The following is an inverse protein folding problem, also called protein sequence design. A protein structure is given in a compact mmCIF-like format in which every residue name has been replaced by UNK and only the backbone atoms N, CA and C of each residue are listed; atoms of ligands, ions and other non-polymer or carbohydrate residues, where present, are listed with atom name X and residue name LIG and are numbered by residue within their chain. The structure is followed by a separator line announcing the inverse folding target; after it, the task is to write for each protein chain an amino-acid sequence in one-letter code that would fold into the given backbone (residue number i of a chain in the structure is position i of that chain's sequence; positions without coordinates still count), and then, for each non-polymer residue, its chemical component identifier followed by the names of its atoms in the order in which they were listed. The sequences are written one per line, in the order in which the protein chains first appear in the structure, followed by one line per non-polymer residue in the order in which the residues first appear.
data_IF_383922606326
#
_entry.id   IF_383922606326
#
_cell.length_a   1.000
_cell.length_b   1.000
_cell.length_c   1.000
_cell.angle_alpha   90.00
_cell.angle_beta   90.00
_cell.angle_gamma   90.00
#
_symmetry.space_group_name_H-M   'P 1'
#
loop_
_entity.id
_entity.type
_entity.pdbx_description
1 polymer ?
#
# COMPACT_ATOMS: atom_id res chain seq x y z
N UNK A 1 35.39 -6.72 -12.80
CA UNK A 1 33.84 -5.96 -12.56
C UNK A 1 33.07 -6.05 -13.75
N UNK A 2 31.82 -6.94 -13.39
CA UNK A 2 30.85 -6.51 -14.30
C UNK A 2 29.43 -6.37 -13.28
N UNK A 3 29.17 -5.42 -13.72
CA UNK A 3 27.18 -5.40 -12.68
C UNK A 3 26.52 -5.79 -13.81
N UNK A 4 26.18 -7.26 -13.64
CA UNK A 4 24.77 -7.72 -14.61
C UNK A 4 24.13 -7.70 -13.32
N UNK A 5 22.64 -6.93 -13.30
CA UNK A 5 21.07 -7.54 -13.18
C UNK A 5 20.47 -8.03 -11.80
N UNK A 6 20.37 -7.36 -10.86
CA UNK A 6 19.94 -7.36 -9.60
C UNK A 6 18.67 -7.34 -9.42
N UNK A 7 18.03 -6.73 -11.46
CA UNK A 7 16.35 -6.52 -11.38
C UNK A 7 15.95 -7.38 -12.01
N UNK A 8 16.19 -8.63 -12.01
CA UNK A 8 15.80 -9.71 -13.07
C UNK A 8 15.17 -10.84 -11.87
N UNK A 9 14.81 -10.67 -11.09
CA UNK A 9 14.35 -11.61 -9.68
C UNK A 9 13.38 -11.45 -9.62
N UNK A 10 12.59 -10.54 -9.82
CA UNK A 10 11.16 -10.39 -9.41
C UNK A 10 9.73 -10.69 -10.55
N UNK A 11 9.99 -12.30 -10.92
CA UNK A 11 9.19 -12.65 -11.20
C UNK A 11 7.94 -12.41 -10.05
N UNK A 12 7.18 -12.21 -11.19
CA UNK A 12 5.05 -12.06 -10.25
C UNK A 12 4.52 -13.15 -10.72
N UNK A 13 4.60 -13.94 -9.28
CA UNK A 13 3.82 -14.90 -9.50
C UNK A 13 2.67 -14.81 -7.85
N UNK A 14 1.47 -14.73 -8.52
CA UNK A 14 0.18 -14.64 -7.81
C UNK A 14 -0.38 -15.22 -6.26
N UNK A 15 -0.98 -14.92 -5.67
CA UNK A 15 -2.03 -14.69 -5.72
C UNK A 15 -2.78 -13.31 -4.87
N UNK A 16 -3.67 -12.48 -5.79
CA UNK A 16 -4.48 -11.45 -4.83
C UNK A 16 -3.93 -10.14 -4.46
N UNK A 17 -3.47 -9.52 -5.15
CA UNK A 17 -3.35 -7.78 -4.67
C UNK A 17 -4.09 -7.26 -3.97
N UNK A 18 -5.28 -7.77 -3.20
CA UNK A 18 -6.09 -7.11 -2.52
C UNK A 18 -5.16 -7.91 -0.91
N UNK A 19 -5.31 -8.30 -0.86
CA UNK A 19 -4.38 -9.22 0.49
C UNK A 19 -3.36 -8.46 0.74
N UNK A 20 -2.42 -8.09 -0.07
CA UNK A 20 -1.33 -7.29 0.22
C UNK A 20 -1.65 -6.14 0.25
N UNK A 21 -2.90 -5.36 -0.15
CA UNK A 21 -3.22 -3.85 -0.43
C UNK A 21 -3.69 -3.81 1.32
N UNK A 22 -4.80 -4.40 1.39
CA UNK A 22 -5.07 -4.59 3.03
C UNK A 22 -4.23 -4.83 4.09
N UNK A 23 -3.60 -5.48 4.15
CA UNK A 23 -1.86 -5.39 4.99
C UNK A 23 -0.88 -4.21 5.28
N UNK A 24 -1.42 -3.64 3.57
CA UNK A 24 0.06 -2.74 3.78
C UNK A 24 -0.71 -1.27 4.29
N UNK A 25 -2.45 -1.38 4.31
CA UNK A 25 -3.29 -0.42 4.46
C UNK A 25 -2.94 -0.55 6.82
N UNK A 26 -3.08 -1.47 6.85
CA UNK A 26 -3.13 -1.92 8.23
C UNK A 26 -1.53 -1.50 8.97
N UNK A 27 -0.71 -2.03 8.28
CA UNK A 27 0.91 -1.33 8.54
C UNK A 27 0.57 0.03 8.43
N UNK A 28 0.54 0.78 7.74
CA UNK A 28 0.70 2.14 7.25
C UNK A 28 -0.41 2.45 8.69
N UNK A 29 -1.26 2.22 8.58
CA UNK A 29 -2.19 2.77 10.07
C UNK A 29 -1.67 2.73 11.14
N UNK A 30 -1.11 1.37 11.39
CA UNK A 30 -0.47 1.66 13.15
C UNK A 30 0.82 2.37 13.23
N UNK A 31 1.56 2.46 12.05
CA UNK A 31 2.67 3.28 11.89
C UNK A 31 2.17 4.66 12.48
N UNK A 32 1.27 5.52 11.37
CA UNK A 32 0.42 6.72 11.80
C UNK A 32 -0.16 6.55 13.17
N UNK A 33 -0.86 5.69 13.94
CA UNK A 33 -1.54 5.86 15.24
C UNK A 33 -0.30 5.83 16.17
N UNK A 34 0.43 4.82 16.11
CA UNK A 34 1.85 4.91 17.16
C UNK A 34 2.54 6.60 16.82
N UNK A 35 2.77 7.35 15.66
CA UNK A 35 3.36 8.53 15.82
C UNK A 35 2.39 9.59 15.96
N UNK A 36 1.11 9.62 16.14
CA UNK A 36 0.14 10.42 16.39
C UNK A 36 -0.25 10.60 18.08
N UNK A 37 -0.05 9.39 18.50
CA UNK A 37 0.21 9.31 20.08
C UNK A 37 1.18 9.04 20.73
N UNK A 38 2.51 9.41 19.93
CA UNK A 38 3.48 9.96 20.20
C UNK A 38 3.93 11.52 20.50
N UNK A 39 3.27 12.26 21.01
CA UNK A 39 2.74 13.50 21.00
C UNK A 39 3.83 14.28 20.99
N UNK A 40 4.98 13.64 21.91
CA UNK A 40 6.15 14.51 22.16
C UNK A 40 7.13 14.11 21.10
N UNK A 41 7.30 13.32 20.16
CA UNK A 41 8.36 13.09 19.07
C UNK A 41 8.21 14.56 18.50
N UNK A 42 8.54 15.34 18.23
CA UNK A 42 9.14 16.03 17.23
C UNK A 42 9.42 16.22 16.14
N UNK A 43 9.36 14.43 15.30
CA UNK A 43 9.85 13.97 14.11
C UNK A 43 8.23 14.35 13.16
N UNK A 44 8.26 15.88 12.88
CA UNK A 44 6.94 15.91 11.77
C UNK A 44 7.59 15.69 10.39
N UNK A 45 8.89 15.40 10.08
CA UNK A 45 9.22 14.76 8.95
C UNK A 45 8.47 13.04 8.66
N UNK A 46 8.65 12.54 9.96
CA UNK A 46 8.52 10.78 9.79
C UNK A 46 6.58 11.22 9.77
N UNK A 47 6.53 11.89 11.10
CA UNK A 47 4.62 12.07 10.94
C UNK A 47 4.20 12.77 9.28
N UNK A 48 4.56 13.35 8.60
CA UNK A 48 4.36 13.70 7.41
C UNK A 48 4.23 12.37 6.61
N UNK A 49 5.39 11.53 6.05
CA UNK A 49 5.96 10.26 5.61
C UNK A 49 4.91 9.21 5.86
N UNK A 50 4.34 9.14 7.25
CA UNK A 50 3.24 8.26 7.85
C UNK A 50 2.19 8.33 7.02
N UNK A 51 1.79 10.03 7.03
CA UNK A 51 0.25 10.30 6.79
C UNK A 51 0.11 9.97 5.34
N UNK A 52 1.22 10.84 4.37
CA UNK A 52 1.81 10.03 3.11
C UNK A 52 1.35 8.59 2.46
N UNK A 53 1.68 7.77 3.51
CA UNK A 53 2.41 6.57 3.29
C UNK A 53 0.59 5.86 3.43
N UNK A 54 -0.19 6.39 4.29
CA UNK A 54 -1.38 5.73 4.74
C UNK A 54 -2.35 6.57 3.80
N UNK A 55 -2.10 7.41 3.10
CA UNK A 55 -3.06 7.88 1.85
C UNK A 55 -2.66 7.63 0.88
N UNK A 56 -1.66 6.89 0.30
CA UNK A 56 -1.30 5.95 -0.57
C UNK A 56 -1.89 4.20 -0.30
N UNK A 57 -2.08 3.76 0.08
CA UNK A 57 -2.17 2.64 0.62
C UNK A 57 -4.03 2.65 0.44
N UNK A 58 -4.68 3.45 1.46
CA UNK A 58 -5.79 3.55 0.96
C UNK A 58 -6.15 3.84 -0.26
N UNK A 59 -5.41 4.71 -1.18
CA UNK A 59 -6.07 5.03 -2.48
C UNK A 59 -5.73 3.43 -3.26
N UNK A 60 -4.41 3.24 -2.95
CA UNK A 60 -4.44 1.43 -3.82
C UNK A 60 -5.63 0.87 -3.66
N UNK A 61 -6.06 0.31 -2.65
CA UNK A 61 -7.09 0.00 -1.92
C UNK A 61 -8.18 -0.19 -2.55
N UNK A 62 -8.96 1.34 -2.26
CA UNK A 62 -9.83 1.67 -3.12
C UNK A 62 -10.28 1.50 -4.81
N UNK A 63 -8.94 1.68 -5.49
CA UNK A 63 -9.26 1.62 -6.63
C UNK A 63 -8.98 -0.07 -6.92
N UNK A 64 -8.47 -0.87 -6.61
CA UNK A 64 -8.64 -2.44 -6.75
C UNK A 64 -10.36 -2.69 -6.30
N UNK A 65 -10.70 -2.17 -5.05
CA UNK A 65 -11.92 -2.35 -5.04
C UNK A 65 -12.81 -2.11 -6.08
N UNK A 66 -12.52 -0.82 -6.48
CA UNK A 66 -13.70 -0.41 -7.43
C UNK A 66 -13.46 -0.58 -8.95
N UNK A 67 -11.98 -1.15 -9.17
CA UNK A 67 -11.95 -2.32 -11.00
C UNK A 67 -13.09 -3.54 -10.13
N UNK A 68 -12.79 -4.12 -8.96
CA UNK A 68 -13.52 -5.17 -8.66
C UNK A 68 -15.06 -5.13 -9.09
N UNK A 69 -15.52 -4.04 -8.68
CA UNK A 69 -16.93 -3.83 -8.84
C UNK A 69 -17.35 -3.06 -10.21
N UNK A 70 -16.59 -2.84 -10.98
CA UNK A 70 -16.70 -2.64 -12.54
C UNK A 70 -16.68 -3.96 -13.08
N UNK A 71 -15.92 -5.13 -12.60
CA UNK A 71 -15.64 -6.16 -13.50
C UNK A 71 -16.81 -7.22 -13.22
N UNK A 72 -17.56 -6.80 -12.27
CA UNK A 72 -19.05 -7.69 -12.12
C UNK A 72 -20.05 -6.88 -12.44
N UNK A 73 -19.75 -6.31 -13.38
CA UNK A 73 -20.97 -5.55 -14.05
C UNK A 73 -21.08 -6.00 -15.33
N UNK A 74 -19.85 -6.14 -16.16
CA UNK A 74 -19.22 -6.18 -17.82
C UNK A 74 -19.64 -7.71 -18.27
N UNK A 75 -20.48 -8.66 -16.83
CA UNK A 75 -20.17 -10.35 -17.22
C UNK A 75 -21.46 -10.66 -17.42
N UNK A 76 -22.40 -9.57 -17.71
CA UNK A 76 -23.82 -9.84 -17.65
C UNK A 76 -24.68 -9.38 -19.29
N UNK A 77 -23.91 -9.21 -19.96
CA UNK A 77 -24.46 -9.49 -21.34
C UNK A 77 -23.69 -10.27 -22.57
#
# INVERSE_FOLDING_TARGET
MSIRNIFDNLTPSDPMPTHSLKQRLAQAKIQLDSLELDGGSKDLSALSAARVEFALAARALADELIARGHHSERSDS
#
